data_IF_926710481141
#
_entry.id   IF_926710481141
#
_cell.length_a   1.000
_cell.length_b   1.000
_cell.length_c   1.000
_cell.angle_alpha   90.00
_cell.angle_beta   90.00
_cell.angle_gamma   90.00
#
_symmetry.space_group_name_H-M   'P 1'
#
loop_
_entity.id
_entity.type
_entity.pdbx_description
1 polymer ?
#
# COMPACT_ATOMS: atom_id res chain seq x y z
N UNK A 1 43.79 -8.81 42.37
CA UNK A 1 43.26 -8.48 40.78
C UNK A 1 41.93 -8.43 40.91
N UNK A 2 40.95 -7.32 40.83
CA UNK A 2 39.55 -7.60 41.15
C UNK A 2 38.75 -7.65 39.21
N UNK A 3 38.05 -8.27 39.03
CA UNK A 3 37.63 -7.83 37.53
C UNK A 3 36.35 -7.15 37.61
N UNK A 4 35.90 -5.93 37.47
CA UNK A 4 34.84 -5.72 37.62
C UNK A 4 34.11 -5.66 36.32
N UNK A 5 33.05 -6.67 36.67
CA UNK A 5 31.91 -7.46 35.26
C UNK A 5 31.24 -5.96 35.56
N UNK A 6 31.31 -5.05 33.77
CA UNK A 6 30.10 -4.21 33.48
C UNK A 6 29.28 -4.82 32.84
N UNK A 7 28.04 -4.91 33.90
CA UNK A 7 26.83 -4.89 33.48
C UNK A 7 26.29 -4.14 32.33
N UNK A 8 25.90 -4.59 31.25
CA UNK A 8 25.31 -3.77 29.82
C UNK A 8 24.06 -3.93 29.88
N UNK A 9 23.29 -2.97 30.72
CA UNK A 9 22.01 -3.07 30.76
C UNK A 9 20.96 -2.79 29.39
N UNK A 10 21.15 -3.87 28.72
CA UNK A 10 20.02 -3.48 27.59
C UNK A 10 19.29 -3.23 27.41
N UNK A 11 18.77 -2.01 27.26
CA UNK A 11 17.32 -1.14 27.45
C UNK A 11 17.01 -1.79 26.29
N UNK A 12 15.92 -2.25 26.43
CA UNK A 12 15.00 -3.17 25.50
C UNK A 12 13.65 -2.32 25.99
N UNK A 13 14.11 -1.17 24.89
CA UNK A 13 12.28 -0.28 24.80
C UNK A 13 11.68 -0.96 23.86
N UNK A 14 10.20 -1.27 24.55
CA UNK A 14 8.98 -1.80 24.21
C UNK A 14 9.28 -1.17 22.82
N UNK A 15 9.23 -1.19 21.65
CA UNK A 15 8.46 -0.57 20.17
C UNK A 15 7.37 -0.55 20.48
N UNK A 16 6.53 -0.01 21.02
CA UNK A 16 4.97 0.25 21.04
C UNK A 16 4.93 1.20 19.85
N UNK A 17 4.41 0.56 18.52
CA UNK A 17 4.14 1.41 17.22
C UNK A 17 3.65 2.71 17.74
N UNK A 18 4.20 3.89 17.71
CA UNK A 18 4.03 5.01 17.96
C UNK A 18 3.08 5.67 17.89
N UNK A 19 2.11 5.79 19.04
CA UNK A 19 0.60 5.89 19.03
C UNK A 19 0.47 7.64 18.27
N UNK A 20 1.55 8.39 18.07
CA UNK A 20 1.30 9.40 17.60
C UNK A 20 1.45 8.77 15.73
N UNK A 21 2.44 8.57 15.61
CA UNK A 21 2.97 8.38 14.21
C UNK A 21 1.54 7.56 13.30
N UNK A 22 0.99 6.42 14.43
CA UNK A 22 0.25 5.87 13.63
C UNK A 22 -1.47 6.81 13.43
N UNK A 23 -1.54 7.81 14.19
CA UNK A 23 -2.16 8.80 14.55
C UNK A 23 -2.56 10.12 13.05
N UNK A 24 -1.11 10.43 13.21
CA UNK A 24 -0.71 11.05 11.58
C UNK A 24 -0.61 10.48 10.46
N UNK A 25 -0.32 9.10 10.34
CA UNK A 25 -0.44 7.86 9.35
C UNK A 25 -1.83 8.25 9.10
N UNK A 26 -3.18 8.14 9.79
CA UNK A 26 -4.16 8.05 9.61
C UNK A 26 -4.78 9.05 8.72
N UNK A 27 -4.47 10.47 9.49
CA UNK A 27 -4.65 11.64 9.09
C UNK A 27 -4.43 12.11 7.89
N UNK A 28 -3.22 11.88 7.33
CA UNK A 28 -2.63 11.63 5.62
C UNK A 28 -3.76 11.16 5.20
N UNK A 29 -4.19 9.79 5.36
CA UNK A 29 -4.83 9.23 4.56
C UNK A 29 -6.55 9.90 4.28
N UNK A 30 -6.78 10.12 5.53
CA UNK A 30 -7.78 11.14 5.40
C UNK A 30 -7.47 12.32 4.20
N UNK A 31 -6.55 12.70 4.31
CA UNK A 31 -6.58 14.15 3.48
C UNK A 31 -6.41 13.23 2.02
N UNK A 32 -5.73 12.38 1.57
CA UNK A 32 -5.40 11.75 0.39
C UNK A 32 -6.85 11.11 -0.45
N UNK A 33 -7.86 11.01 0.80
CA UNK A 33 -9.29 10.09 0.45
C UNK A 33 -10.01 11.42 -1.08
N UNK A 34 -9.28 12.64 -0.60
CA UNK A 34 -10.02 13.63 -1.29
C UNK A 34 -9.52 14.58 -2.44
N UNK A 35 -8.12 13.55 -3.03
CA UNK A 35 -7.44 14.23 -4.05
C UNK A 35 -7.91 12.99 -5.06
N UNK A 36 -8.82 13.91 -6.13
CA UNK A 36 -9.09 13.39 -6.95
C UNK A 36 -9.50 14.49 -8.17
N UNK A 37 -10.04 14.26 -9.56
CA UNK A 37 -10.19 15.58 -10.95
C UNK A 37 -9.13 15.37 -12.01
N UNK A 38 -9.09 16.41 -12.87
CA UNK A 38 -8.36 15.90 -14.13
C UNK A 38 -7.21 16.81 -13.83
N UNK A 39 -6.77 17.78 -12.44
CA UNK A 39 -5.59 17.82 -11.71
C UNK A 39 -4.29 17.24 -11.73
N UNK A 40 -4.40 16.18 -12.27
CA UNK A 40 -2.79 14.82 -12.27
C UNK A 40 -2.17 14.90 -13.15
N UNK A 41 -1.17 15.13 -12.43
CA UNK A 41 0.45 15.30 -13.10
C UNK A 41 1.10 14.08 -13.44
N UNK A 42 0.85 13.04 -13.66
CA UNK A 42 1.09 12.04 -14.40
C UNK A 42 1.16 11.57 -15.60
N UNK A 43 1.39 9.71 -15.68
CA UNK A 43 1.23 9.25 -17.06
C UNK A 43 0.10 8.38 -16.96
N UNK A 44 -0.98 7.95 -18.11
CA UNK A 44 -1.94 6.89 -17.95
C UNK A 44 -1.66 6.46 -19.23
N UNK A 45 -1.76 4.86 -19.17
CA UNK A 45 -1.70 3.56 -20.41
C UNK A 45 -2.89 3.21 -20.34
N UNK A 46 -3.57 3.80 -21.64
CA UNK A 46 -5.14 3.44 -21.65
C UNK A 46 -5.53 2.68 -22.72
N UNK A 47 -5.57 1.57 -23.29
CA UNK A 47 -6.49 0.99 -23.76
C UNK A 47 -6.84 0.05 -22.68
N UNK A 48 -8.59 -0.57 -23.23
CA UNK A 48 -9.45 -1.73 -22.54
C UNK A 48 -8.34 -2.61 -22.34
N UNK A 49 -8.13 -2.79 -20.96
CA UNK A 49 -7.14 -4.15 -20.39
C UNK A 49 -5.92 -4.32 -20.44
N UNK A 50 -5.56 -2.99 -19.72
CA UNK A 50 -3.89 -2.63 -19.34
C UNK A 50 -3.93 -1.85 -17.95
N UNK A 51 -2.56 -1.93 -17.71
CA UNK A 51 -2.79 -0.90 -15.99
C UNK A 51 -2.84 0.27 -16.38
N UNK A 52 -3.26 1.02 -15.31
CA UNK A 52 -3.65 2.25 -15.29
C UNK A 52 -2.70 2.87 -13.68
N UNK A 53 -1.54 4.17 -14.13
CA UNK A 53 -1.14 4.52 -13.24
C UNK A 53 -1.65 6.17 -13.20
N UNK A 54 -1.63 7.01 -12.05
CA UNK A 54 -2.05 8.05 -11.71
C UNK A 54 -1.24 9.11 -10.48
N UNK A 55 -0.88 9.76 -10.67
CA UNK A 55 0.42 10.64 -9.72
C UNK A 55 -0.28 11.79 -9.98
N UNK A 56 -0.90 12.85 -8.62
CA UNK A 56 -0.87 13.21 -8.03
C UNK A 56 -0.02 14.41 -7.46
N UNK A 57 1.22 15.34 -8.12
CA UNK A 57 2.28 15.68 -7.35
C UNK A 57 1.51 16.91 -5.88
N UNK A 58 1.97 16.91 -4.54
CA UNK A 58 1.84 17.91 -3.48
C UNK A 58 1.43 18.85 -4.05
N UNK A 59 0.91 20.06 -3.26
CA UNK A 59 0.56 21.33 -4.08
C UNK A 59 0.40 21.95 -2.06
N UNK A 60 -0.06 23.25 -2.15
CA UNK A 60 0.02 23.48 -0.98
C UNK A 60 -1.56 23.54 0.06
N UNK A 61 -2.03 22.90 -0.95
CA UNK A 61 -3.55 22.26 -0.55
C UNK A 61 -3.78 20.96 -0.58
N UNK A 62 -2.92 20.34 -1.42
CA UNK A 62 -3.13 18.48 -1.08
C UNK A 62 -2.22 17.97 -1.17
N UNK A 63 -2.69 16.54 -0.76
CA UNK A 63 -1.13 15.50 0.02
C UNK A 63 -0.63 15.43 -1.87
N UNK A 64 0.39 14.31 -2.05
CA UNK A 64 0.60 13.58 -2.76
C UNK A 64 0.33 12.26 -2.96
N UNK A 65 -0.43 11.91 -3.77
CA UNK A 65 -0.79 10.74 -3.81
C UNK A 65 -0.66 9.50 -5.34
N UNK A 66 -0.45 8.55 -5.26
CA UNK A 66 0.00 7.54 -6.69
C UNK A 66 -0.84 6.51 -6.44
N UNK A 67 -1.80 6.36 -7.69
CA UNK A 67 -2.65 5.36 -7.83
C UNK A 67 -2.27 4.34 -9.08
N UNK A 68 -2.30 3.22 -8.48
CA UNK A 68 -1.98 1.94 -9.50
C UNK A 68 -3.37 1.52 -9.64
N UNK A 69 -3.94 1.03 -10.51
CA UNK A 69 -4.89 0.09 -10.97
C UNK A 69 -4.50 -0.99 -11.74
N UNK A 70 -4.61 -2.17 -12.01
CA UNK A 70 -4.06 -3.53 -12.63
C UNK A 70 -4.79 -4.07 -12.77
N UNK A 71 -5.18 -5.33 -14.28
CA UNK A 71 -5.96 -5.78 -14.15
C UNK A 71 -4.95 -7.45 -14.51
N UNK A 72 -5.77 -7.96 -13.36
CA UNK A 72 -4.67 -9.73 -12.90
C UNK A 72 -5.51 -10.78 -14.05
N UNK A 73 -5.09 -10.90 -14.91
CA UNK A 73 -5.97 -11.58 -15.99
C UNK A 73 -7.35 -10.86 -16.10
N UNK A 74 -8.10 -12.37 -16.29
CA UNK A 74 -9.53 -11.92 -16.57
C UNK A 74 -10.31 -11.92 -14.81
N UNK A 75 -9.61 -12.68 -14.01
CA UNK A 75 -9.95 -12.24 -12.55
C UNK A 75 -9.90 -11.70 -12.05
N UNK A 76 -9.51 -10.88 -11.51
CA UNK A 76 -9.42 -9.95 -10.24
C UNK A 76 -8.91 -8.55 -11.19
N UNK A 77 -9.14 -7.19 -9.94
CA UNK A 77 -8.59 -6.03 -10.51
C UNK A 77 -8.00 -5.69 -9.38
N UNK A 78 -7.36 -5.01 -9.32
CA UNK A 78 -6.24 -4.17 -8.19
C UNK A 78 -6.02 -3.29 -8.24
N UNK A 79 -6.25 -2.34 -7.44
CA UNK A 79 -5.94 -0.88 -6.71
C UNK A 79 -5.26 -0.67 -5.54
N UNK A 80 -4.20 0.00 -6.06
CA UNK A 80 -3.32 0.51 -4.68
C UNK A 80 -3.12 2.05 -4.64
N UNK A 81 -3.01 2.37 -3.31
CA UNK A 81 -3.04 3.99 -3.28
C UNK A 81 -1.92 4.29 -2.58
N UNK A 82 -0.95 5.07 -2.81
CA UNK A 82 0.07 5.61 -1.90
C UNK A 82 -0.49 6.87 -1.51
N UNK A 83 -0.32 7.66 -0.28
CA UNK A 83 -0.93 8.83 0.16
C UNK A 83 1.03 8.93 0.79
N UNK A 84 1.15 10.23 0.54
CA UNK A 84 2.70 10.76 0.95
C UNK A 84 2.15 11.93 2.14
N UNK A 85 2.77 12.31 3.38
CA UNK A 85 3.19 13.53 3.97
C UNK A 85 3.73 14.29 2.88
N UNK A 86 3.27 15.77 4.07
CA UNK A 86 3.31 16.82 3.21
C UNK A 86 5.19 17.16 3.31
N UNK A 87 5.49 16.14 3.88
CA UNK A 87 7.60 16.30 3.87
C UNK A 87 7.53 15.55 2.99
N UNK A 88 6.83 15.00 1.88
CA UNK A 88 6.96 13.85 0.92
C UNK A 88 7.49 12.71 0.94
N UNK A 89 7.42 12.15 2.84
CA UNK A 89 7.69 10.71 3.09
C UNK A 89 6.30 9.80 2.80
N UNK A 90 6.60 8.74 2.96
CA UNK A 90 5.24 7.35 2.53
C UNK A 90 4.60 7.47 3.98
N UNK A 91 3.48 8.14 3.76
CA UNK A 91 2.76 7.90 5.12
C UNK A 91 1.50 6.63 4.91
N UNK A 92 1.21 6.69 3.91
CA UNK A 92 0.22 5.02 3.55
C UNK A 92 -0.11 4.46 2.84
N UNK A 93 -0.56 3.06 2.64
CA UNK A 93 -0.52 2.45 1.40
C UNK A 93 -1.49 2.27 2.11
N UNK A 94 -3.14 2.01 0.57
CA UNK A 94 -4.84 1.20 0.67
C UNK A 94 -4.32 0.11 -0.64
N UNK A 95 -4.50 -0.91 -0.35
CA UNK A 95 -4.70 -1.64 -1.38
C UNK A 95 -6.00 -2.60 -1.79
N UNK A 96 -6.76 -2.52 -2.42
CA UNK A 96 -8.05 -3.22 -2.98
C UNK A 96 -7.88 -3.98 -4.14
N UNK A 97 -7.74 -5.31 -4.04
CA UNK A 97 -8.12 -6.58 -5.07
C UNK A 97 -9.36 -6.80 -5.30
N UNK A 98 -10.08 -6.13 -6.05
CA UNK A 98 -12.04 -7.18 -6.27
C UNK A 98 -11.85 -8.01 -7.41
N UNK A 99 -12.63 -9.27 -6.89
CA UNK A 99 -12.62 -10.57 -7.60
C UNK A 99 -14.01 -10.75 -7.87
N UNK A 100 -14.08 -12.30 -8.31
CA UNK A 100 -15.03 -12.94 -8.01
C UNK A 100 -14.52 -14.43 -6.93
N UNK A 101 -15.08 -14.58 -5.90
CA UNK A 101 -14.70 -15.90 -4.92
C UNK A 101 -15.15 -16.94 -5.69
N UNK A 102 -13.59 -17.73 -5.38
CA UNK A 102 -13.10 -18.91 -5.46
C UNK A 102 -12.68 -20.51 -5.09
N UNK A 103 -14.18 -20.09 -3.19
CA UNK A 103 -13.98 -20.89 -2.76
C UNK A 103 -15.23 -21.72 -3.51
N UNK A 104 -14.95 -22.71 -3.06
CA UNK A 104 -15.95 -23.85 -3.50
C UNK A 104 -16.94 -23.32 -2.46
N UNK A 105 -18.70 -24.31 -2.80
CA UNK A 105 -19.77 -24.59 -2.38
C UNK A 105 -20.53 -22.98 -2.70
N UNK A 106 -21.42 -22.62 -1.25
CA UNK A 106 -22.98 -21.39 -1.20
C UNK A 106 -22.38 -20.63 -1.72
N UNK A 107 -20.62 -20.03 -1.78
CA UNK A 107 -20.61 -18.65 -1.40
C UNK A 107 -19.88 -18.57 -3.27
N UNK A 108 -19.36 -19.57 -3.88
CA UNK A 108 -18.83 -19.52 -5.33
C UNK A 108 -19.49 -18.46 -6.08
N UNK A 109 -18.46 -18.02 -6.68
CA UNK A 109 -19.14 -16.80 -7.92
C UNK A 109 -19.31 -15.55 -7.07
N UNK A 110 -19.51 -15.63 -6.19
CA UNK A 110 -19.72 -14.24 -5.38
C UNK A 110 -19.00 -13.12 -5.16
N UNK A 111 -19.48 -11.81 -5.59
CA UNK A 111 -18.29 -10.63 -5.45
C UNK A 111 -17.57 -10.78 -4.28
N UNK A 112 -16.19 -10.39 -3.94
CA UNK A 112 -15.52 -10.36 -3.09
C UNK A 112 -14.12 -9.42 -3.22
N UNK A 113 -13.73 -8.74 -2.38
CA UNK A 113 -12.27 -8.04 -2.12
C UNK A 113 -11.41 -8.16 -1.27
N UNK A 114 -10.07 -8.45 -1.53
CA UNK A 114 -9.55 -8.35 -0.54
C UNK A 114 -8.99 -6.81 -0.19
N UNK A 115 -8.52 -6.52 0.82
CA UNK A 115 -8.42 -4.64 1.25
C UNK A 115 -7.12 -5.04 2.32
N UNK A 116 -6.08 -4.33 2.06
CA UNK A 116 -5.00 -4.19 2.87
C UNK A 116 -4.41 -2.11 3.27
N UNK A 117 -4.40 -2.24 4.37
CA UNK A 117 -3.82 -0.77 4.71
C UNK A 117 -2.39 -0.80 5.53
N UNK A 118 -1.81 -0.14 4.95
CA UNK A 118 -0.27 0.09 5.57
C UNK A 118 0.30 1.30 6.07
N UNK A 119 0.31 1.28 7.02
CA UNK A 119 0.60 2.85 8.22
C UNK A 119 2.10 2.77 7.97
N UNK A 120 2.26 3.84 7.40
CA UNK A 120 4.25 3.79 7.41
C UNK A 120 4.59 5.13 8.57
N UNK A 121 5.38 5.18 9.17
CA UNK A 121 5.81 5.99 10.16
C UNK A 121 7.15 6.91 9.51
N UNK A 122 7.24 8.41 10.08
CA UNK A 122 8.14 9.32 9.33
C UNK A 122 9.68 9.08 8.81
N UNK A 123 9.99 8.23 9.60
CA UNK A 123 11.44 6.85 9.16
C UNK A 123 11.58 6.33 7.88
N UNK A 124 9.96 6.04 7.15
CA UNK A 124 9.89 5.08 6.19
C UNK A 124 9.76 3.85 6.92
N UNK A 125 9.89 3.40 8.35
CA UNK A 125 9.21 2.35 8.82
C UNK A 125 7.82 1.50 9.23
N UNK A 126 6.87 0.54 8.84
CA UNK A 126 6.06 0.01 8.69
C UNK A 126 5.96 0.29 10.43
N UNK A 127 4.54 0.61 10.43
CA UNK A 127 3.97 0.82 12.03
C UNK A 127 2.87 -0.35 11.88
N UNK A 128 2.09 -0.44 10.85
CA UNK A 128 0.49 -1.25 11.57
C UNK A 128 0.38 -2.00 9.59
N UNK A 129 0.59 -3.07 9.89
CA UNK A 129 -0.77 -3.95 8.56
C UNK A 129 -1.16 -4.30 8.57
N UNK A 130 -2.92 -3.83 8.43
CA UNK A 130 -3.93 -4.68 8.49
C UNK A 130 -4.62 -5.12 6.97
N UNK A 131 -5.54 -6.20 7.29
CA UNK A 131 -5.85 -7.14 5.80
C UNK A 131 -7.06 -7.70 6.22
N UNK A 132 -8.01 -7.79 5.26
CA UNK A 132 -9.07 -9.00 5.41
C UNK A 132 -9.63 -8.98 3.75
N UNK A 133 -10.51 -9.91 3.90
CA UNK A 133 -11.04 -10.32 2.43
C UNK A 133 -12.34 -9.80 2.94
N UNK A 134 -13.46 -8.81 2.25
CA UNK A 134 -14.38 -8.50 2.19
C UNK A 134 -15.35 -9.18 1.17
N UNK A 135 -16.94 -9.91 1.97
CA UNK A 135 -17.86 -10.17 1.38
C UNK A 135 -18.74 -9.60 0.48
N UNK A 136 -19.74 -9.99 -0.16
CA UNK A 136 -20.81 -9.27 -0.97
C UNK A 136 -21.51 -8.41 0.15
N UNK A 137 -21.36 -8.66 1.11
CA UNK A 137 -22.37 -7.83 2.39
C UNK A 137 -21.36 -6.89 2.96
N UNK A 138 -20.11 -6.67 2.41
CA UNK A 138 -19.12 -5.78 3.28
C UNK A 138 -18.74 -6.72 4.66
N UNK A 139 -18.89 -7.53 4.66
CA UNK A 139 -18.33 -8.07 6.41
C UNK A 139 -17.21 -8.35 5.95
N UNK A 140 -15.94 -8.31 6.60
CA UNK A 140 -14.49 -8.42 7.11
C UNK A 140 -14.80 -9.58 7.57
N UNK A 141 -13.41 -10.42 6.78
CA UNK A 141 -13.21 -12.03 7.05
C UNK A 141 -11.72 -12.00 7.41
N UNK A 142 -11.04 -13.04 8.15
CA UNK A 142 -9.36 -12.98 7.81
C UNK A 142 -9.07 -13.45 6.17
N UNK A 143 -7.83 -12.77 6.12
CA UNK A 143 -7.10 -13.17 4.55
C UNK A 143 -6.88 -15.24 4.47
N UNK A 144 -7.03 -15.40 5.58
CA UNK A 144 -6.52 -17.18 5.51
C UNK A 144 -8.14 -17.72 5.03
N UNK A 145 -9.40 -16.96 5.47
CA UNK A 145 -10.66 -17.74 5.49
C UNK A 145 -10.97 -18.74 4.28
N UNK A 146 -11.71 -19.96 4.47
CA UNK A 146 -11.89 -20.74 3.35
C UNK A 146 -13.30 -20.97 2.73
N UNK A 147 -13.85 -19.64 2.93
CA UNK A 147 -14.62 -19.56 2.39
C UNK A 147 -15.22 -18.28 1.56
N UNK A 148 -14.18 -17.55 1.36
CA UNK A 148 -13.56 -16.29 0.92
C UNK A 148 -12.36 -15.87 0.36
N UNK A 149 -11.79 -17.09 -0.86
CA UNK A 149 -10.65 -17.28 -1.42
C UNK A 149 -11.17 -15.85 -2.80
N UNK A 150 -9.87 -14.95 -2.71
CA UNK A 150 -9.71 -14.33 -3.89
C UNK A 150 -8.41 -15.14 -4.82
N UNK A 151 -8.51 -15.34 -6.48
CA UNK A 151 -7.90 -16.47 -6.80
C UNK A 151 -6.70 -15.43 -7.45
N UNK A 152 -6.46 -14.49 -7.02
CA UNK A 152 -4.96 -13.58 -7.37
C UNK A 152 -3.96 -13.55 -6.23
N UNK A 153 -2.95 -14.15 -6.49
CA UNK A 153 -2.33 -13.93 -5.73
C UNK A 153 -1.77 -12.41 -5.08
N UNK A 154 -1.69 -12.54 -3.66
CA UNK A 154 -1.12 -11.37 -3.14
C UNK A 154 0.49 -11.56 -3.27
N UNK A 155 0.22 -10.19 -4.25
CA UNK A 155 2.05 -10.18 -4.79
C UNK A 155 2.23 -9.00 -3.49
N UNK A 156 3.75 -8.98 -3.42
CA UNK A 156 4.46 -7.89 -2.63
C UNK A 156 4.27 -6.72 -3.42
N UNK A 157 3.94 -5.55 -2.56
CA UNK A 157 3.98 -4.38 -2.71
C UNK A 157 4.82 -3.32 -3.06
N UNK A 158 5.70 -2.51 -4.40
CA UNK A 158 6.60 -1.67 -4.10
C UNK A 158 6.36 -0.69 -3.20
N UNK A 159 7.72 -0.21 -2.19
CA UNK A 159 7.24 0.37 -1.61
C UNK A 159 8.58 1.65 -1.62
N UNK A 160 7.27 2.85 -2.50
CA UNK A 160 8.51 3.69 -2.41
C UNK A 160 8.63 4.98 -1.26
N UNK A 161 9.56 5.01 -0.55
CA UNK A 161 9.69 5.53 0.76
C UNK A 161 9.68 7.55 0.55
N UNK A 162 9.43 7.75 -0.58
CA UNK A 162 9.05 9.08 -0.69
C UNK A 162 8.79 9.33 -2.06
N UNK A 163 8.04 10.79 -2.40
CA UNK A 163 7.81 11.48 -3.36
C UNK A 163 8.83 11.37 -4.79
N UNK A 164 9.95 11.37 -4.42
CA UNK A 164 11.04 11.24 -5.64
C UNK A 164 11.64 10.18 -5.70
N UNK A 165 11.14 8.92 -4.82
CA UNK A 165 11.01 7.94 -5.36
C UNK A 165 9.69 7.04 -6.21
N UNK A 166 8.83 7.57 -6.19
CA UNK A 166 7.82 7.49 -7.19
C UNK A 166 8.29 7.99 -8.76
N UNK A 167 8.58 9.41 -8.95
CA UNK A 167 9.74 10.12 -9.73
C UNK A 167 10.60 9.37 -10.52
N UNK A 168 11.43 9.02 -9.25
CA UNK A 168 12.86 7.89 -9.93
C UNK A 168 11.98 6.69 -10.60
N UNK A 169 10.90 6.10 -9.97
CA UNK A 169 10.23 5.01 -10.96
C UNK A 169 9.43 5.32 -12.09
N UNK A 170 8.80 6.12 -11.91
CA UNK A 170 8.18 6.82 -13.52
C UNK A 170 9.12 6.91 -14.34
N UNK A 171 10.36 7.70 -14.06
CA UNK A 171 11.92 7.97 -14.68
C UNK A 171 12.25 6.60 -15.44
N UNK A 172 12.64 5.68 -14.70
CA UNK A 172 12.82 4.25 -15.11
C UNK A 172 11.73 3.58 -16.16
N UNK A 173 10.84 3.80 -15.66
CA UNK A 173 9.75 2.44 -16.44
C UNK A 173 9.21 3.24 -17.77
N UNK A 174 9.34 4.75 -17.93
CA UNK A 174 9.14 5.46 -19.31
C UNK A 174 10.04 6.37 -20.06
N UNK A 175 11.38 6.66 -19.19
CA UNK A 175 12.44 7.33 -20.03
C UNK A 175 12.14 9.23 -18.80
N UNK A 176 13.14 9.22 -18.40
CA UNK A 176 13.30 10.87 -18.26
C UNK A 176 13.08 12.44 -19.12
N UNK A 177 13.45 13.28 -19.23
CA UNK A 177 12.95 14.11 -19.87
C UNK A 177 14.30 14.51 -20.97
N UNK A 178 15.44 13.50 -20.85
CA UNK A 178 15.89 13.05 -22.54
C UNK A 178 15.73 11.75 -22.86
N UNK A 179 14.83 10.79 -22.08
CA UNK A 179 14.73 10.00 -23.12
C UNK A 179 15.63 8.41 -22.80
N UNK A 180 16.24 8.80 -21.71
CA UNK A 180 17.13 7.63 -20.26
C UNK A 180 16.32 7.01 -19.44
N UNK A 181 16.16 5.76 -19.65
CA UNK A 181 15.53 4.83 -18.40
C UNK A 181 16.52 4.31 -17.84
N UNK A 182 17.00 5.14 -16.36
CA UNK A 182 17.78 5.06 -15.27
C UNK A 182 17.04 3.77 -14.51
N UNK A 183 17.86 2.64 -14.27
CA UNK A 183 17.64 1.70 -13.57
C UNK A 183 16.98 2.22 -12.21
N UNK A 184 16.18 1.55 -11.54
CA UNK A 184 15.48 1.86 -10.16
C UNK A 184 14.58 0.86 -10.01
N UNK A 185 14.55 -0.14 -8.90
CA UNK A 185 13.83 -0.76 -8.17
C UNK A 185 13.37 -0.30 -6.81
N UNK A 186 12.88 -0.60 -6.43
CA UNK A 186 11.87 0.20 -5.00
C UNK A 186 11.93 -1.58 -3.89
N UNK A 187 12.15 -0.62 -2.89
CA UNK A 187 11.79 -2.07 -1.69
C UNK A 187 10.91 -2.57 -1.89
N UNK A 188 10.34 -4.06 -1.58
CA UNK A 188 9.10 -4.47 -1.96
C UNK A 188 8.41 -5.14 0.25
N UNK A 189 7.42 -4.95 -0.19
CA UNK A 189 6.33 -5.68 1.19
C UNK A 189 5.74 -6.57 1.03
N UNK A 190 5.94 -8.00 1.16
CA UNK A 190 5.24 -9.03 1.22
C UNK A 190 3.92 -9.02 2.17
N UNK A 191 2.90 -7.79 1.84
CA UNK A 191 1.71 -7.18 3.06
C UNK A 191 1.31 -8.53 3.22
N UNK A 192 0.58 -9.09 2.92
CA UNK A 192 -0.50 -10.23 3.39
C UNK A 192 0.32 -10.98 4.28
N UNK A 193 1.26 -11.45 4.22
CA UNK A 193 2.33 -12.10 5.10
C UNK A 193 2.24 -11.65 6.62
N UNK A 194 2.11 -10.06 6.81
CA UNK A 194 2.75 -9.13 7.66
C UNK A 194 1.02 -8.91 8.46
N UNK A 195 -0.28 -9.37 7.66
CA UNK A 195 -1.35 -8.63 7.67
C UNK A 195 -1.83 -9.00 9.01
N UNK A 196 -2.25 -8.06 9.76
CA UNK A 196 -3.07 -8.12 10.57
C UNK A 196 -4.64 -7.86 10.31
N UNK A 197 -5.35 -9.25 11.02
CA UNK A 197 -6.74 -9.04 10.94
C UNK A 197 -7.36 -8.13 11.79
N UNK A 198 -7.95 -7.27 11.70
CA UNK A 198 -8.77 -6.13 11.67
C UNK A 198 -10.23 -5.86 11.56
N UNK A 199 -11.07 -6.20 12.65
CA UNK A 199 -12.59 -6.14 12.34
C UNK A 199 -13.20 -5.10 12.27
N UNK A 200 -12.45 -3.95 12.79
CA UNK A 200 -12.66 -2.61 13.18
C UNK A 200 -13.17 -1.81 12.31
#
# INVERSE_FOLDING_TARGET
MSLTAVAIVASTVPVRADAQALRESRRTWQACQHVGGEDWLGWRRGAPGHDTFQYWRADRKKPAVLRLERQIGELAREKITYCFGSDGALAFIRTRTDAVNAAEGRHRNRPVSRVGSIQVGPGGGVLKVTGAVVDDRGRPHALNNRLWVIPAVCEALPLYASREEVERALAAGLGDGAGKRPAFEPATLAWCAKAEFDPS
#
